data_IF_339770718321
#
_entry.id   IF_339770718321
#
_cell.length_a   1.000
_cell.length_b   1.000
_cell.length_c   1.000
_cell.angle_alpha   90.00
_cell.angle_beta   90.00
_cell.angle_gamma   90.00
#
_symmetry.space_group_name_H-M   'P 1'
#
loop_
_entity.id
_entity.type
_entity.pdbx_description
1 polymer ?
#
# COMPACT_ATOMS: atom_id res chain seq x y z
N UNK A 1 21.14 -16.87 6.02
CA UNK A 1 20.22 -16.70 5.40
C UNK A 1 20.60 -15.11 5.48
N UNK A 2 20.97 -14.47 4.13
CA UNK A 2 21.45 -13.23 3.70
C UNK A 2 20.70 -12.42 4.80
N UNK A 3 21.39 -11.48 5.21
CA UNK A 3 20.62 -9.85 5.12
C UNK A 3 19.83 -9.44 4.32
N UNK A 4 19.16 -9.78 3.76
CA UNK A 4 18.67 -8.75 2.31
C UNK A 4 17.75 -7.87 2.91
N UNK A 5 18.96 -6.92 3.13
CA UNK A 5 18.56 -5.55 3.97
C UNK A 5 16.58 -5.23 2.95
N UNK A 6 15.81 -4.76 4.26
CA UNK A 6 14.63 -4.67 3.92
C UNK A 6 14.79 -3.37 3.27
N UNK A 7 15.01 -2.94 2.09
CA UNK A 7 14.29 -1.72 1.44
C UNK A 7 13.46 -1.39 0.82
N UNK A 8 12.74 -1.15 1.83
CA UNK A 8 10.85 -0.71 1.51
C UNK A 8 11.21 0.36 0.50
N UNK A 9 10.85 0.81 -0.43
CA UNK A 9 10.84 1.71 -0.68
C UNK A 9 9.24 2.42 -1.84
N UNK A 10 8.72 3.36 -1.54
CA UNK A 10 7.55 3.94 -2.01
C UNK A 10 7.45 4.51 -3.65
N UNK A 11 6.60 4.51 -4.02
CA UNK A 11 6.14 4.75 -5.65
C UNK A 11 6.71 6.21 -6.00
N UNK A 12 6.43 6.69 -4.83
CA UNK A 12 7.60 8.58 -4.70
C UNK A 12 8.94 8.23 -4.95
N UNK A 13 9.60 7.61 -4.60
CA UNK A 13 11.04 7.06 -4.50
C UNK A 13 11.73 6.21 -5.91
N UNK A 14 11.21 5.59 -6.32
CA UNK A 14 11.19 4.85 -7.50
C UNK A 14 11.59 5.97 -8.91
N UNK A 15 12.80 5.71 -9.95
CA UNK A 15 13.05 6.68 -11.55
C UNK A 15 11.64 7.08 -12.33
N UNK A 16 11.31 8.13 -12.01
CA UNK A 16 10.11 8.97 -12.60
C UNK A 16 8.83 8.72 -11.76
N UNK A 17 8.92 7.87 -10.59
CA UNK A 17 7.35 7.86 -9.74
C UNK A 17 7.13 9.31 -9.19
N UNK A 18 7.79 10.08 -9.47
CA UNK A 18 7.18 11.66 -9.06
C UNK A 18 6.18 11.85 -10.69
N UNK A 19 6.17 11.40 -11.34
CA UNK A 19 5.66 11.68 -12.63
C UNK A 19 4.60 10.89 -12.67
N UNK A 20 4.36 9.91 -12.03
CA UNK A 20 3.43 8.61 -11.75
C UNK A 20 2.58 9.19 -10.69
N UNK A 21 2.87 9.77 -9.82
CA UNK A 21 2.46 9.99 -8.18
C UNK A 21 1.24 10.68 -7.99
N UNK A 22 0.57 11.80 -9.55
CA UNK A 22 -0.34 12.43 -9.46
C UNK A 22 -1.87 11.43 -9.34
N UNK A 23 -1.35 10.71 -10.61
CA UNK A 23 -2.51 9.79 -11.23
C UNK A 23 -2.69 8.61 -9.78
N UNK A 24 -1.26 8.07 -9.68
CA UNK A 24 -1.60 6.86 -8.72
C UNK A 24 -2.47 7.46 -7.29
N UNK A 25 -1.98 8.45 -6.50
CA UNK A 25 -2.42 9.10 -5.54
C UNK A 25 -4.23 9.64 -5.54
N UNK A 26 -4.69 9.91 -6.55
CA UNK A 26 -5.91 9.99 -6.65
C UNK A 26 -6.71 8.38 -7.08
N UNK A 27 -5.89 7.72 -7.24
CA UNK A 27 -6.74 6.07 -7.40
C UNK A 27 -6.79 4.98 -7.11
N UNK A 28 -5.20 5.26 -6.33
CA UNK A 28 -5.01 3.95 -4.99
C UNK A 28 -4.96 4.72 -3.30
N UNK A 29 -4.13 5.78 -3.66
CA UNK A 29 -3.64 5.97 -2.11
C UNK A 29 -4.94 7.15 -1.24
N UNK A 30 -5.11 8.07 -2.19
CA UNK A 30 -6.62 8.38 -1.37
C UNK A 30 -7.64 7.78 -1.35
N UNK A 31 -8.32 6.35 -2.44
CA UNK A 31 -9.65 6.13 -2.02
C UNK A 31 -9.16 5.33 -0.99
N UNK A 32 -7.96 4.68 -0.34
CA UNK A 32 -7.22 3.97 0.27
C UNK A 32 -7.10 4.06 1.81
N UNK A 33 -6.84 5.55 1.98
CA UNK A 33 -6.77 6.46 3.49
C UNK A 33 -8.18 6.74 3.68
N UNK A 34 -9.08 7.43 2.90
CA UNK A 34 -10.74 7.67 2.90
C UNK A 34 -11.19 5.86 3.73
N UNK A 35 -10.70 5.16 3.22
CA UNK A 35 -11.01 3.43 4.03
C UNK A 35 -10.80 3.40 5.41
N UNK A 36 -9.56 4.33 5.28
CA UNK A 36 -9.01 3.92 7.00
C UNK A 36 -9.80 5.02 7.65
N UNK A 37 -9.67 5.68 7.37
CA UNK A 37 -10.72 6.62 7.82
C UNK A 37 -12.02 6.75 8.56
N UNK A 38 -12.75 6.16 7.40
CA UNK A 38 -14.11 5.91 7.25
C UNK A 38 -14.75 4.43 8.64
N UNK A 39 -13.65 3.25 8.38
CA UNK A 39 -13.98 1.69 8.97
C UNK A 39 -12.16 1.43 9.15
N UNK A 40 -11.40 2.17 10.22
CA UNK A 40 -10.04 1.27 10.27
C UNK A 40 -10.20 0.09 10.92
N UNK A 41 -10.95 -0.76 11.60
CA UNK A 41 -10.93 -2.04 12.07
C UNK A 41 -11.16 -2.73 10.76
N UNK A 42 -12.46 -2.64 9.89
CA UNK A 42 -12.91 -3.22 8.95
C UNK A 42 -11.86 -2.84 8.17
N UNK A 43 -11.06 -1.87 7.58
CA UNK A 43 -10.21 -1.97 6.65
C UNK A 43 -8.79 -3.00 7.03
N UNK A 44 -8.51 -2.78 8.00
CA UNK A 44 -7.55 -4.10 8.47
C UNK A 44 -7.83 -5.44 8.55
N UNK A 45 -8.88 -5.47 8.98
CA UNK A 45 -9.64 -7.10 8.84
C UNK A 45 -9.42 -7.21 7.55
N UNK A 46 -9.66 -6.70 6.50
CA UNK A 46 -10.25 -7.23 5.13
C UNK A 46 -8.67 -7.25 4.31
N UNK A 47 -7.86 -6.59 4.92
CA UNK A 47 -6.44 -6.37 4.79
C UNK A 47 -5.72 -7.66 5.13
N UNK A 48 -6.16 -8.23 6.40
CA UNK A 48 -5.65 -10.00 7.17
C UNK A 48 -6.41 -11.02 6.02
N UNK A 49 -7.59 -10.64 5.83
CA UNK A 49 -8.25 -11.76 5.72
C UNK A 49 -8.23 -11.81 4.18
N UNK A 50 -8.06 -11.13 2.97
CA UNK A 50 -8.24 -11.19 1.95
C UNK A 50 -6.71 -11.31 0.95
N UNK A 51 -6.21 -10.74 1.93
CA UNK A 51 -4.68 -10.96 0.91
C UNK A 51 -3.51 -10.90 1.85
N UNK A 52 -3.85 -12.12 2.98
CA UNK A 52 -3.07 -12.94 3.61
C UNK A 52 -2.24 -11.78 4.96
N UNK A 53 -2.99 -10.57 5.65
CA UNK A 53 -2.23 -9.66 5.81
C UNK A 53 -1.91 -9.89 7.28
N UNK A 54 -0.39 -8.97 7.38
CA UNK A 54 -0.07 -9.57 8.90
C UNK A 54 0.62 -7.84 9.50
N UNK A 55 0.31 -7.61 10.76
CA UNK A 55 0.27 -6.66 11.10
C UNK A 55 1.72 -5.96 11.71
N UNK A 56 2.02 -5.50 11.80
CA UNK A 56 3.84 -5.07 11.58
C UNK A 56 3.85 -3.60 12.61
N UNK A 57 4.74 -3.49 13.23
CA UNK A 57 5.47 -2.01 13.92
C UNK A 57 5.44 -1.06 12.63
N UNK A 58 4.89 0.35 13.29
CA UNK A 58 5.27 1.15 12.17
C UNK A 58 4.10 2.28 12.19
N UNK A 59 3.87 3.27 12.03
CA UNK A 59 2.85 4.47 11.98
C UNK A 59 2.13 4.35 13.12
N UNK A 60 0.60 4.81 13.23
CA UNK A 60 -0.56 4.06 13.86
C UNK A 60 -0.93 2.99 13.31
N UNK A 61 -1.07 2.88 12.73
CA UNK A 61 -1.37 0.99 11.83
C UNK A 61 -0.58 0.86 10.75
N UNK A 62 0.29 -0.06 10.70
CA UNK A 62 1.02 -0.88 9.30
C UNK A 62 0.62 -2.07 9.59
N UNK A 63 0.64 -2.75 8.00
CA UNK A 63 0.17 -4.20 7.80
C UNK A 63 1.03 -4.59 6.23
N UNK A 64 1.81 -5.82 6.06
CA UNK A 64 2.08 -6.31 5.17
C UNK A 64 0.90 -6.92 4.53
N UNK A 65 0.70 -7.04 3.37
CA UNK A 65 0.09 -7.88 2.91
C UNK A 65 0.83 -8.31 1.72
N UNK A 66 0.14 -9.89 1.42
CA UNK A 66 0.38 -10.89 0.03
C UNK A 66 0.21 -10.56 -1.20
N UNK A 67 0.83 -9.63 -1.97
CA UNK A 67 0.70 -9.10 -3.36
C UNK A 67 0.58 -10.73 -4.88
N UNK A 68 1.68 -10.99 -4.25
CA UNK A 68 1.90 -12.25 -5.47
C UNK A 68 2.31 -13.00 -4.54
N UNK A 69 2.69 -14.42 -5.31
CA UNK A 69 3.57 -14.93 -4.06
C UNK A 69 5.20 -14.40 -4.36
N UNK A 70 5.80 -14.33 -3.26
CA UNK A 70 7.01 -13.73 -2.78
C UNK A 70 7.37 -12.05 -2.79
N UNK A 71 6.25 -11.53 -3.40
CA UNK A 71 6.25 -10.22 -3.14
C UNK A 71 5.53 -9.86 -1.78
N UNK A 72 5.48 -8.74 -1.54
CA UNK A 72 4.79 -8.34 -0.01
C UNK A 72 4.71 -6.75 -0.27
N UNK A 73 3.56 -6.10 -0.29
CA UNK A 73 3.13 -4.63 0.17
C UNK A 73 3.23 -4.03 1.80
N UNK A 74 4.10 -3.45 2.00
CA UNK A 74 3.81 -2.59 3.62
C UNK A 74 2.99 -1.56 3.48
N UNK A 75 1.72 -1.04 3.68
CA UNK A 75 0.99 -0.19 3.99
C UNK A 75 1.40 0.27 5.78
N UNK A 76 1.36 1.07 5.76
CA UNK A 76 1.19 2.08 6.85
C UNK A 76 0.57 3.55 6.93
N UNK A 77 -0.19 3.95 7.68
CA UNK A 77 -0.68 4.77 8.18
C UNK A 77 -0.73 6.05 9.40
N UNK A 78 -0.89 6.86 9.01
CA UNK A 78 -1.00 7.93 10.11
C UNK A 78 -2.01 8.30 10.68
N UNK A 79 -3.10 8.58 11.90
CA UNK A 79 -3.71 9.75 11.88
C UNK A 79 -3.46 11.17 11.87
N UNK A 80 -4.83 11.12 11.29
CA UNK A 80 -4.45 12.57 11.06
C UNK A 80 -5.23 13.31 12.85
N UNK A 81 -5.30 14.31 13.09
CA UNK A 81 -5.30 15.91 14.00
C UNK A 81 -6.68 15.88 13.41
N UNK A 82 -7.98 16.77 14.65
CA UNK A 82 -9.13 17.24 14.60
C UNK A 82 -9.35 18.20 12.92
N UNK A 83 -8.42 18.51 12.36
CA UNK A 83 -8.06 19.71 11.38
C UNK A 83 -7.50 18.92 10.28
N UNK A 84 -6.73 17.68 10.16
CA UNK A 84 -5.93 16.89 9.33
C UNK A 84 -6.12 15.83 8.74
N UNK A 85 -6.68 15.47 7.69
CA UNK A 85 -6.71 13.89 7.45
C UNK A 85 -5.91 12.77 7.24
N UNK A 86 -6.39 11.91 7.63
CA UNK A 86 -5.57 10.84 7.74
C UNK A 86 -4.35 11.04 6.92
N UNK A 87 -3.25 10.17 6.91
CA UNK A 87 -2.24 10.20 5.77
C UNK A 87 -1.92 8.72 5.55
N UNK A 88 -1.53 8.00 4.64
CA UNK A 88 -1.04 7.07 4.60
C UNK A 88 0.02 6.60 3.29
N UNK A 89 0.60 5.32 3.26
CA UNK A 89 1.66 5.65 2.12
C UNK A 89 1.58 3.69 1.66
N UNK A 90 2.05 3.36 0.84
CA UNK A 90 2.11 1.82 0.02
C UNK A 90 4.03 1.42 0.05
N UNK A 91 4.53 0.41 0.35
CA UNK A 91 6.01 0.58 0.18
C UNK A 91 5.97 -1.41 -0.26
N UNK A 92 7.17 -1.01 -0.61
CA UNK A 92 7.33 -2.47 -1.60
C UNK A 92 8.82 -2.87 -1.92
N UNK A 93 9.18 -3.73 -2.18
CA UNK A 93 10.61 -4.02 -1.90
C UNK A 93 11.40 -3.27 -3.47
N UNK A 94 12.64 -2.71 -3.38
CA UNK A 94 13.21 -1.73 -3.83
C UNK A 94 13.40 -2.45 -5.43
N UNK A 95 13.87 -4.00 -5.19
CA UNK A 95 14.34 -4.78 -6.31
C UNK A 95 13.27 -4.70 -7.28
N UNK A 96 11.79 -4.65 -7.04
CA UNK A 96 10.59 -5.05 -7.76
C UNK A 96 10.84 -3.51 -8.84
N UNK A 97 11.38 -2.19 -8.32
CA UNK A 97 12.00 -1.37 -9.32
C UNK A 97 12.75 -1.47 -10.26
N UNK A 98 13.75 -1.89 -10.24
CA UNK A 98 14.52 -2.77 -11.54
C UNK A 98 14.00 -4.02 -12.26
N UNK A 99 12.77 -4.56 -11.69
CA UNK A 99 12.56 -6.30 -12.83
C UNK A 99 11.40 -5.69 -12.97
N UNK A 100 10.18 -4.69 -12.68
CA UNK A 100 9.23 -4.38 -13.06
C UNK A 100 8.59 -2.99 -13.08
N UNK A 101 7.75 -2.84 -14.45
CA UNK A 101 7.42 -1.63 -15.38
C UNK A 101 6.86 -0.65 -14.00
N UNK A 102 6.47 0.82 -14.21
CA UNK A 102 5.85 1.99 -13.45
C UNK A 102 4.72 1.38 -13.03
N UNK A 103 3.97 0.67 -14.40
CA UNK A 103 2.79 0.67 -14.90
C UNK A 103 2.00 -0.61 -13.96
N UNK A 104 3.22 -1.61 -13.80
CA UNK A 104 3.00 -2.84 -13.16
C UNK A 104 2.99 -2.85 -11.55
N UNK A 105 3.64 -1.90 -11.17
CA UNK A 105 3.56 -1.83 -9.76
C UNK A 105 2.29 -1.04 -9.40
N UNK A 106 2.23 -0.35 -10.19
CA UNK A 106 0.72 0.50 -10.08
C UNK A 106 -0.16 -0.43 -10.03
N UNK A 107 -0.64 -1.05 -11.10
CA UNK A 107 -1.53 -1.94 -11.49
C UNK A 107 -1.54 -2.54 -9.69
N UNK A 108 -0.28 -3.62 -9.34
CA UNK A 108 -0.21 -4.60 -7.98
C UNK A 108 -0.73 -3.86 -7.19
N UNK A 109 0.07 -2.50 -6.76
CA UNK A 109 -0.88 -1.63 -5.83
C UNK A 109 -2.36 -1.23 -5.81
N UNK A 110 -2.47 -0.78 -6.61
CA UNK A 110 -4.19 -0.77 -7.09
C UNK A 110 -5.26 -2.07 -6.78
N UNK A 111 -4.40 -3.19 -7.19
CA UNK A 111 -5.71 -4.65 -6.99
C UNK A 111 -5.34 -5.16 -5.31
N UNK A 112 -4.55 -4.67 -5.05
CA UNK A 112 -4.33 -4.42 -2.97
C UNK A 112 -6.02 -3.92 -2.92
N UNK A 113 -5.34 -2.72 -3.38
CA UNK A 113 -6.85 -1.32 -2.86
C UNK A 113 -8.16 -1.50 -3.09
N UNK A 114 -8.40 -2.52 -4.14
CA UNK A 114 -9.59 -2.87 -4.56
C UNK A 114 -9.84 -3.91 -3.82
N UNK A 115 -9.54 -5.32 -3.77
CA UNK A 115 -9.64 -6.55 -2.45
C UNK A 115 -9.64 -6.02 -0.97
N UNK A 116 -8.78 -4.86 -0.81
CA UNK A 116 -9.10 -4.71 0.61
C UNK A 116 -10.45 -3.62 0.88
N UNK A 117 -10.98 -2.79 -0.69
CA UNK A 117 -12.47 -2.63 -0.16
C UNK A 117 -13.63 -3.26 -0.85
N UNK A 118 -13.19 -4.75 -0.91
CA UNK A 118 -14.41 -4.99 -1.60
C UNK A 118 -15.65 -4.97 -2.83
N UNK A 119 -14.22 -4.17 -3.81
CA UNK A 119 -15.19 -3.60 -5.09
C UNK A 119 -14.74 -4.53 -6.19
N UNK A 120 -15.92 -5.38 -6.16
CA UNK A 120 -16.09 -6.47 -7.22
C UNK A 120 -15.97 -5.78 -8.03
N UNK A 121 -15.19 -6.66 -9.99
CA UNK A 121 -14.82 -6.27 -11.09
C UNK A 121 -16.40 -5.56 -11.79
N UNK A 122 -16.53 -4.53 -11.53
CA UNK A 122 -17.36 -4.24 -13.00
C UNK A 122 -16.84 -4.49 -14.28
#
# INVERSE_FOLDING_TARGET
MSDLIDQWISLKETDGGKVFWPAFHKVVMKPLVESFQEDREGLVWNLRERLGGRVVEGGDVAIEVIAFPEIFVRIIFWEGEEDLPDEGTMMFDRELNGVYSMEDVSALLLYIVREAKNLDYL
#
